data_IF_849263821344
#
_entry.id   IF_849263821344
#
_cell.length_a   1.000
_cell.length_b   1.000
_cell.length_c   1.000
_cell.angle_alpha   90.00
_cell.angle_beta   90.00
_cell.angle_gamma   90.00
#
_symmetry.space_group_name_H-M   'P 1'
#
loop_
_entity.id
_entity.type
_entity.pdbx_description
1 polymer ?
#
# COMPACT_ATOMS: atom_id res chain seq x y z
N UNK A 1 -12.29 -13.81 4.04
CA UNK A 1 -12.79 -12.76 5.35
C UNK A 1 -14.17 -12.95 5.47
N UNK A 2 -14.61 -12.08 4.48
CA UNK A 2 -16.56 -12.17 4.65
C UNK A 2 -16.93 -13.59 4.73
N UNK A 3 -16.50 -14.52 3.77
CA UNK A 3 -17.76 -15.71 3.27
C UNK A 3 -16.93 -16.92 4.88
N UNK A 4 -15.76 -16.32 5.29
CA UNK A 4 -15.84 -17.53 6.49
C UNK A 4 -16.98 -17.36 7.46
N UNK A 5 -17.29 -15.48 8.08
CA UNK A 5 -18.22 -14.98 8.90
C UNK A 5 -19.18 -15.52 8.14
N UNK A 6 -19.56 -15.67 7.47
CA UNK A 6 -21.32 -15.67 6.86
C UNK A 6 -21.32 -17.53 7.37
N UNK A 7 -20.03 -18.18 6.77
CA UNK A 7 -20.36 -19.55 7.32
C UNK A 7 -20.28 -19.77 8.74
N UNK A 8 -19.90 -19.46 9.45
CA UNK A 8 -19.57 -19.41 11.29
C UNK A 8 -21.08 -19.29 11.93
N UNK A 9 -21.62 -17.63 11.11
CA UNK A 9 -23.31 -17.56 11.60
C UNK A 9 -24.44 -18.64 10.73
N UNK A 10 -24.13 -19.75 10.36
CA UNK A 10 -25.13 -20.37 9.44
C UNK A 10 -25.64 -19.43 8.33
N UNK A 11 -25.56 -18.52 7.68
CA UNK A 11 -25.90 -17.78 6.76
C UNK A 11 -27.07 -16.77 7.48
N UNK A 12 -26.88 -16.78 8.76
CA UNK A 12 -28.14 -16.07 9.52
C UNK A 12 -27.20 -14.47 9.90
N UNK A 13 -27.72 -13.53 9.44
CA UNK A 13 -27.10 -12.18 9.44
C UNK A 13 -28.03 -11.00 10.07
N UNK A 14 -27.47 -10.19 11.86
CA UNK A 14 -28.49 -9.33 11.66
C UNK A 14 -28.06 -7.87 10.76
N UNK A 15 -29.00 -7.12 10.51
CA UNK A 15 -28.98 -5.56 10.43
C UNK A 15 -27.21 -5.24 10.31
N UNK A 16 -27.27 -5.04 11.13
CA UNK A 16 -25.95 -4.08 12.25
C UNK A 16 -24.74 -5.43 11.03
N UNK A 17 -24.86 -6.73 11.38
CA UNK A 17 -23.66 -7.00 10.85
C UNK A 17 -23.60 -7.64 9.30
N UNK A 18 -24.54 -7.01 9.06
CA UNK A 18 -24.59 -6.73 6.96
C UNK A 18 -24.05 -5.72 6.80
N UNK A 19 -24.82 -4.65 6.95
CA UNK A 19 -23.99 -3.62 6.49
C UNK A 19 -22.89 -3.24 6.68
N UNK A 20 -22.33 -3.82 8.58
CA UNK A 20 -20.44 -3.80 8.26
C UNK A 20 -19.67 -4.92 7.33
N UNK A 21 -20.26 -5.78 6.60
CA UNK A 21 -19.56 -6.90 6.00
C UNK A 21 -19.75 -5.84 4.76
N UNK A 22 -21.20 -5.04 4.45
CA UNK A 22 -20.84 -4.43 2.65
C UNK A 22 -19.92 -3.18 2.62
N UNK A 23 -19.82 -2.83 4.45
CA UNK A 23 -18.51 -1.57 3.89
C UNK A 23 -17.25 -2.35 4.30
N UNK A 24 -16.82 -3.59 4.77
CA UNK A 24 -15.73 -4.03 5.14
C UNK A 24 -15.47 -4.40 3.54
N UNK A 25 -16.28 -5.05 3.23
CA UNK A 25 -15.83 -5.43 1.42
C UNK A 25 -15.89 -4.27 0.38
N UNK A 26 -16.61 -3.45 0.84
CA UNK A 26 -16.06 -1.79 0.15
C UNK A 26 -14.92 -1.49 -0.16
N UNK A 27 -14.84 -1.61 1.27
CA UNK A 27 -13.37 -0.73 1.63
C UNK A 27 -12.10 -1.80 1.24
N UNK A 28 -12.10 -2.98 1.10
CA UNK A 28 -10.99 -3.78 0.34
C UNK A 28 -10.96 -4.01 -0.74
N UNK A 29 -11.96 -3.72 -1.49
CA UNK A 29 -12.43 -3.71 -3.10
C UNK A 29 -11.99 -2.08 -3.67
N UNK A 30 -12.08 -1.02 -2.58
CA UNK A 30 -12.00 0.35 -3.17
C UNK A 30 -10.43 0.27 -2.80
N UNK A 31 -9.97 0.24 -1.31
CA UNK A 31 -8.54 -0.12 -1.43
C UNK A 31 -7.44 -0.78 -2.16
N UNK A 32 -7.63 -1.90 -2.80
CA UNK A 32 -6.64 -3.07 -3.63
C UNK A 32 -7.03 -2.48 -5.07
N UNK A 33 -8.09 -2.14 -5.41
CA UNK A 33 -8.46 -1.59 -6.96
C UNK A 33 -7.47 -0.73 -7.62
N UNK A 34 -7.88 0.85 -6.88
CA UNK A 34 -7.41 1.94 -7.43
C UNK A 34 -5.77 1.62 -7.27
N UNK A 35 -5.44 1.45 -5.59
CA UNK A 35 -3.57 1.36 -5.72
C UNK A 35 -2.86 0.62 -6.38
N UNK A 36 -3.71 -0.46 -6.68
CA UNK A 36 -2.95 -1.51 -7.10
C UNK A 36 -2.74 -1.51 -9.04
N UNK A 37 -3.82 -0.93 -9.40
CA UNK A 37 -3.38 -0.28 -10.81
C UNK A 37 -2.65 1.29 -11.28
N UNK A 38 -2.88 1.96 -9.77
CA UNK A 38 -1.86 3.29 -10.07
C UNK A 38 -0.64 2.55 -10.09
N UNK A 39 0.00 1.74 -8.73
CA UNK A 39 1.16 1.01 -8.76
C UNK A 39 1.55 0.49 -9.94
N UNK A 40 0.79 -0.81 -10.86
CA UNK A 40 0.84 -1.48 -11.53
C UNK A 40 1.48 -0.08 -13.27
N UNK A 41 0.63 0.98 -13.34
CA UNK A 41 1.03 1.92 -14.20
C UNK A 41 2.31 2.47 -14.04
N UNK A 42 2.53 3.01 -12.97
CA UNK A 42 3.89 3.30 -12.77
C UNK A 42 5.03 2.24 -12.84
N UNK A 43 5.03 1.02 -12.45
CA UNK A 43 5.85 -0.04 -12.67
C UNK A 43 6.01 -0.08 -14.34
N UNK A 44 5.26 -0.24 -14.91
CA UNK A 44 4.88 -0.13 -16.78
C UNK A 44 5.55 1.42 -17.56
N UNK A 45 5.49 2.07 -16.94
CA UNK A 45 6.56 3.59 -17.29
C UNK A 45 7.68 3.51 -16.72
N UNK A 46 8.03 2.76 -15.98
CA UNK A 46 9.43 3.07 -14.98
C UNK A 46 10.04 1.86 -16.00
N UNK A 47 10.24 0.39 -16.34
CA UNK A 47 10.28 -0.35 -17.59
C UNK A 47 10.19 0.22 -18.41
N UNK A 48 9.54 1.02 -19.26
CA UNK A 48 9.40 1.75 -20.38
C UNK A 48 10.56 2.89 -20.82
N UNK A 49 10.73 3.57 -19.46
CA UNK A 49 11.55 4.62 -19.33
C UNK A 49 13.54 3.90 -19.04
N UNK A 50 13.52 2.84 -18.28
CA UNK A 50 14.72 1.99 -18.10
C UNK A 50 14.99 0.85 -18.22
N UNK A 51 14.68 0.58 -19.89
CA UNK A 51 15.02 -0.65 -20.11
C UNK A 51 15.93 -1.66 -19.83
N UNK A 52 17.03 -1.23 -19.29
CA UNK A 52 18.50 -2.02 -19.05
C UNK A 52 17.35 -2.74 -17.62
N UNK A 53 16.90 -2.13 -17.06
CA UNK A 53 16.52 -2.73 -15.61
C UNK A 53 15.28 -3.82 -15.73
N UNK A 54 14.85 -3.29 -16.80
CA UNK A 54 13.77 -4.28 -17.33
C UNK A 54 14.52 -5.77 -17.93
N UNK A 55 15.26 -5.80 -18.14
CA UNK A 55 16.22 -6.56 -18.80
C UNK A 55 16.82 -7.44 -17.78
N UNK A 56 17.58 -7.29 -16.76
CA UNK A 56 18.03 -7.78 -15.82
C UNK A 56 16.81 -7.70 -15.06
N UNK A 57 15.24 -7.74 -14.73
CA UNK A 57 14.42 -8.13 -14.08
C UNK A 57 13.80 -9.46 -14.91
N UNK A 58 13.88 -9.53 -16.29
CA UNK A 58 13.64 -10.87 -17.32
C UNK A 58 14.61 -11.84 -17.05
N UNK A 59 16.14 -11.53 -17.02
CA UNK A 59 17.09 -12.56 -16.42
C UNK A 59 17.17 -13.57 -15.36
N UNK A 60 16.26 -12.39 -14.00
CA UNK A 60 16.83 -12.68 -12.82
C UNK A 60 15.49 -13.82 -13.23
N UNK A 61 14.13 -13.46 -13.47
CA UNK A 61 12.80 -14.54 -13.68
C UNK A 61 13.58 -15.88 -14.39
N UNK A 62 14.08 -15.64 -15.50
CA UNK A 62 14.56 -16.28 -16.05
C UNK A 62 15.29 -17.91 -15.92
N UNK A 63 15.91 -17.42 -14.26
CA UNK A 63 17.30 -18.36 -13.77
C UNK A 63 15.47 -18.79 -12.90
N UNK A 64 14.75 -18.25 -12.10
CA UNK A 64 14.01 -19.02 -11.20
C UNK A 64 12.56 -19.83 -11.69
N UNK A 65 12.31 -21.17 -10.85
CA UNK A 65 11.05 -22.19 -11.71
C UNK A 65 9.80 -21.40 -10.70
N UNK A 66 9.05 -20.39 -11.28
CA UNK A 66 7.81 -19.63 -10.82
C UNK A 66 8.20 -19.29 -9.92
N UNK A 67 6.72 -18.19 -9.77
CA UNK A 67 6.49 -16.91 -8.46
C UNK A 67 6.77 -17.00 -7.00
N UNK A 68 6.66 -18.58 -6.65
CA UNK A 68 6.47 -19.35 -5.35
C UNK A 68 8.00 -18.65 -4.34
N UNK A 69 8.79 -18.35 -5.24
CA UNK A 69 10.31 -18.30 -4.69
C UNK A 69 10.52 -17.00 -4.72
N UNK A 70 9.73 -16.17 -4.22
CA UNK A 70 10.23 -14.74 -4.01
C UNK A 70 11.40 -14.09 -3.37
N UNK A 71 12.05 -15.01 -2.39
CA UNK A 71 13.13 -14.89 -1.92
C UNK A 71 14.29 -15.05 -2.66
N UNK A 72 14.74 -15.26 -3.98
CA UNK A 72 15.06 -15.50 -5.15
C UNK A 72 14.90 -14.75 -5.84
N UNK A 73 14.51 -13.71 -5.84
CA UNK A 73 13.98 -12.16 -6.74
C UNK A 73 14.19 -10.99 -6.16
N UNK A 74 15.84 -11.39 -5.35
CA UNK A 74 16.26 -9.80 -4.86
C UNK A 74 16.21 -8.37 -5.68
N UNK A 75 16.24 -8.79 -7.21
CA UNK A 75 16.57 -7.60 -8.40
C UNK A 75 14.66 -6.91 -8.63
N UNK A 76 13.73 -8.02 -8.48
CA UNK A 76 12.25 -7.52 -8.79
C UNK A 76 11.43 -7.36 -7.30
N UNK A 77 12.39 -7.65 -6.35
CA UNK A 77 11.71 -7.11 -4.84
C UNK A 77 12.57 -5.59 -5.07
N UNK A 78 13.74 -4.92 -5.29
CA UNK A 78 14.19 -3.70 -5.29
C UNK A 78 13.46 -2.60 -6.56
N UNK A 79 13.11 -3.26 -7.28
CA UNK A 79 12.52 -2.79 -8.12
C UNK A 79 10.72 -2.38 -7.37
N UNK A 80 9.96 -3.27 -7.00
CA UNK A 80 9.02 -3.29 -6.67
C UNK A 80 9.25 -2.31 -5.61
N UNK A 81 10.20 -2.07 -4.57
CA UNK A 81 10.22 -1.10 -3.64
C UNK A 81 10.53 0.23 -4.48
N UNK A 82 11.08 0.28 -5.25
CA UNK A 82 11.36 1.69 -5.78
C UNK A 82 10.45 2.25 -6.86
N UNK A 83 9.88 1.60 -7.38
CA UNK A 83 8.29 1.73 -7.84
C UNK A 83 7.02 2.00 -6.86
N UNK A 84 7.22 1.42 -5.44
CA UNK A 84 6.67 2.30 -4.44
C UNK A 84 6.77 3.28 -4.19
N UNK A 85 8.16 3.51 -3.92
CA UNK A 85 8.76 4.67 -3.45
C UNK A 85 8.77 5.71 -4.09
N UNK A 86 8.73 5.94 -5.80
CA UNK A 86 9.18 6.59 -6.99
C UNK A 86 7.68 7.70 -6.22
N UNK A 87 6.69 6.76 -6.66
CA UNK A 87 5.40 7.16 -6.80
C UNK A 87 4.64 6.47 -6.08
N UNK A 88 4.16 6.74 -4.70
CA UNK A 88 3.17 6.30 -4.04
C UNK A 88 2.01 6.64 -4.54
N UNK A 89 0.65 5.56 -4.28
CA UNK A 89 -0.54 5.50 -4.73
C UNK A 89 -1.37 6.39 -3.58
N UNK A 90 -0.71 6.42 -2.26
CA UNK A 90 -1.72 7.47 -1.48
C UNK A 90 -0.42 8.31 -0.61
N UNK A 91 -0.08 9.61 -1.48
CA UNK A 91 1.31 10.31 -1.02
C UNK A 91 1.06 10.58 0.47
N UNK A 92 -0.26 11.32 0.51
CA UNK A 92 -0.95 11.96 1.60
C UNK A 92 -1.35 10.84 3.31
N UNK A 93 -1.34 9.52 2.60
CA UNK A 93 -2.41 8.51 3.34
C UNK A 93 -3.51 9.11 3.63
N UNK A 94 -3.73 8.35 4.57
CA UNK A 94 -5.67 8.62 5.23
C UNK A 94 -5.33 9.34 6.11
N UNK A 95 -6.35 10.54 6.32
CA UNK A 95 -6.19 11.62 7.64
C UNK A 95 -6.98 10.96 8.62
N UNK A 96 -5.71 11.04 9.96
CA UNK A 96 -5.61 10.61 11.65
C UNK A 96 -6.52 11.67 11.87
N UNK A 97 -7.66 11.19 13.03
CA UNK A 97 -7.87 11.91 14.12
C UNK A 97 -7.43 11.40 15.49
N UNK A 98 -7.18 12.78 16.10
CA UNK A 98 -6.71 12.46 17.82
C UNK A 98 -7.97 12.28 18.48
N UNK A 99 -7.55 11.12 19.30
CA UNK A 99 -8.90 10.89 19.86
C UNK A 99 -8.55 11.37 21.43
N UNK A 100 -7.22 11.77 21.77
CA UNK A 100 -7.25 12.90 23.08
C UNK A 100 -6.43 13.82 22.40
N UNK A 101 -6.19 15.04 23.62
CA UNK A 101 -5.06 16.00 23.23
C UNK A 101 -3.60 15.47 23.39
N UNK A 102 -2.95 15.88 22.69
CA UNK A 102 -1.46 15.30 22.34
C UNK A 102 -0.49 16.80 22.39
N UNK A 103 1.08 16.50 22.27
CA UNK A 103 1.44 17.30 22.32
C UNK A 103 3.32 16.97 21.24
N UNK A 104 3.16 17.15 20.21
CA UNK A 104 4.57 16.55 19.00
C UNK A 104 5.06 18.09 18.79
N UNK A 105 6.39 18.19 18.75
CA UNK A 105 7.24 18.99 18.78
C UNK A 105 7.12 20.72 19.70
N UNK A 106 6.71 20.18 20.61
CA UNK A 106 6.36 21.43 21.50
C UNK A 106 5.03 21.78 21.10
N UNK A 107 4.41 21.50 20.41
CA UNK A 107 2.80 22.09 19.63
C UNK A 107 2.36 21.30 20.22
N UNK A 108 1.08 21.96 20.87
CA UNK A 108 0.04 21.22 21.50
C UNK A 108 -1.12 21.10 20.09
N UNK A 109 -1.51 19.76 19.98
CA UNK A 109 -2.72 19.59 19.10
C UNK A 109 -3.48 19.27 20.00
N UNK A 110 -4.97 19.65 19.94
CA UNK A 110 -6.48 19.45 20.76
C UNK A 110 -6.79 18.19 20.47
N UNK A 111 -7.55 16.91 21.24
CA UNK A 111 -8.54 16.22 20.06
C UNK A 111 -9.19 16.55 19.28
N UNK A 112 -9.77 15.93 18.81
CA UNK A 112 -10.34 16.28 17.11
C UNK A 112 -9.51 16.88 16.26
N UNK A 113 -7.97 17.38 16.40
CA UNK A 113 -7.36 17.63 15.43
C UNK A 113 -7.28 16.68 14.31
N UNK A 114 -7.21 17.22 13.10
CA UNK A 114 -6.45 15.75 11.58
C UNK A 114 -5.52 15.98 11.33
N UNK A 115 -4.65 14.58 11.55
CA UNK A 115 -3.30 14.41 11.12
C UNK A 115 -3.33 14.09 9.99
N UNK A 116 -2.27 14.49 8.86
CA UNK A 116 -2.18 14.29 7.53
C UNK A 116 -0.49 13.53 7.36
N UNK A 117 -0.59 12.19 7.14
CA UNK A 117 0.87 12.15 6.86
C UNK A 117 1.56 12.29 5.40
N UNK A 118 2.38 13.19 5.33
CA UNK A 118 3.12 13.58 4.38
C UNK A 118 4.40 12.55 3.50
N UNK A 119 3.74 11.15 3.35
CA UNK A 119 4.76 9.91 3.26
C UNK A 119 5.67 9.95 2.18
N UNK A 120 5.08 10.72 0.89
CA UNK A 120 5.87 11.42 -0.19
C UNK A 120 7.19 12.00 0.68
N UNK A 121 6.98 12.56 1.13
CA UNK A 121 8.39 13.47 1.92
C UNK A 121 9.30 12.64 2.57
N UNK A 122 8.87 11.54 3.20
CA UNK A 122 9.13 10.57 4.22
C UNK A 122 10.36 10.28 3.29
N UNK A 123 9.34 9.52 2.11
CA UNK A 123 10.27 9.07 1.12
C UNK A 123 11.57 9.05 0.00
N UNK A 124 11.59 11.22 0.00
CA UNK A 124 12.23 11.09 -0.79
C UNK A 124 13.24 12.10 0.38
N UNK A 125 12.89 12.22 1.16
CA UNK A 125 13.89 13.52 2.30
C UNK A 125 15.47 12.60 2.39
N UNK A 126 16.78 12.96 2.20
CA UNK A 126 18.02 13.05 2.51
C UNK A 126 18.55 11.99 3.63
N UNK A 127 18.19 12.09 4.73
CA UNK A 127 18.41 11.18 6.09
C UNK A 127 17.81 10.34 5.90
N UNK A 128 16.87 9.69 4.92
CA UNK A 128 16.34 8.41 4.72
C UNK A 128 16.88 7.66 3.59
N UNK A 129 17.46 8.33 2.43
CA UNK A 129 18.04 7.88 1.40
C UNK A 129 19.46 9.04 1.07
N UNK A 130 20.32 8.57 1.06
CA UNK A 130 21.44 9.48 0.17
C UNK A 130 21.35 9.04 -1.43
N UNK A 131 21.04 9.96 -2.21
CA UNK A 131 21.47 9.73 -3.45
C UNK A 131 23.05 9.38 -3.98
#
# INVERSE_FOLDING_TARGET
MCANNIESLNGKLSEEQEERLVWAASSVMGAGMDTNTSTALIFFLLMMLHPSIQVKAREELDRVIGIQDRASLPHVRSIMAEVLRWQPAAPLGLPHELRQDDTYNGMHLPKGSLVIHNIWQVLFVSVTWSR
#
